data_IF_564757453244
#
_entry.id   IF_564757453244
#
_cell.length_a   1.000
_cell.length_b   1.000
_cell.length_c   1.000
_cell.angle_alpha   90.00
_cell.angle_beta   90.00
_cell.angle_gamma   90.00
#
_symmetry.space_group_name_H-M   'P 1'
#
loop_
_entity.id
_entity.type
_entity.pdbx_description
1 polymer ?
#
# COMPACT_ATOMS: atom_id res chain seq x y z
N UNK A 1 -23.17 4.61 -13.61
CA UNK A 1 -22.56 3.02 -14.81
C UNK A 1 -21.39 3.77 -15.51
N UNK A 2 -21.01 4.88 -15.59
CA UNK A 2 -19.37 5.16 -16.40
C UNK A 2 -18.63 5.75 -15.48
N UNK A 3 -18.46 6.15 -13.99
CA UNK A 3 -17.89 5.70 -12.69
C UNK A 3 -17.30 4.47 -12.56
N UNK A 4 -18.36 3.53 -12.64
CA UNK A 4 -17.53 1.88 -12.46
C UNK A 4 -16.85 1.34 -12.63
N UNK A 5 -17.02 1.28 -14.62
CA UNK A 5 -15.91 1.45 -15.77
C UNK A 5 -14.77 1.74 -15.64
N UNK A 6 -15.03 3.35 -15.39
CA UNK A 6 -13.58 3.94 -15.48
C UNK A 6 -12.47 3.40 -14.68
N UNK A 7 -12.95 3.05 -12.74
CA UNK A 7 -12.06 2.67 -12.02
C UNK A 7 -11.77 1.51 -12.24
N UNK A 8 -12.81 0.08 -12.79
CA UNK A 8 -11.92 -1.00 -13.54
C UNK A 8 -10.97 -1.02 -15.12
N UNK A 9 -10.94 0.42 -15.83
CA UNK A 9 -9.89 0.87 -16.58
C UNK A 9 -8.89 1.60 -16.10
N UNK A 10 -8.68 1.74 -14.92
CA UNK A 10 -7.32 1.72 -14.48
C UNK A 10 -5.74 0.61 -14.55
N UNK A 11 -4.87 1.10 -15.47
CA UNK A 11 -4.34 -0.26 -15.43
C UNK A 11 -4.08 -1.17 -13.76
N UNK A 12 -3.92 -2.29 -13.71
CA UNK A 12 -4.11 -2.77 -12.25
C UNK A 12 -2.54 -2.10 -11.14
N UNK A 13 -1.86 -1.68 -12.36
CA UNK A 13 -0.40 -1.19 -11.76
C UNK A 13 -0.02 -0.03 -11.70
N UNK A 14 -0.82 1.38 -12.46
CA UNK A 14 -0.81 2.76 -12.22
C UNK A 14 -1.15 3.61 -11.39
N UNK A 15 -1.60 2.89 -10.52
CA UNK A 15 -1.49 3.74 -9.38
C UNK A 15 0.12 4.65 -8.14
N UNK A 16 -0.36 5.37 -7.82
CA UNK A 16 0.75 6.05 -7.18
C UNK A 16 1.71 4.97 -6.65
N UNK A 17 1.15 4.15 -5.77
CA UNK A 17 1.71 2.98 -5.01
C UNK A 17 2.60 2.20 -5.59
N UNK A 18 2.03 1.76 -6.79
CA UNK A 18 2.44 0.81 -8.01
C UNK A 18 3.36 1.23 -8.49
N UNK A 19 3.54 2.71 -8.52
CA UNK A 19 4.89 3.42 -9.24
C UNK A 19 5.85 3.59 -8.63
N UNK A 20 5.38 3.96 -6.83
CA UNK A 20 6.42 3.77 -6.04
C UNK A 20 7.33 2.78 -5.78
N UNK A 21 6.77 1.17 -5.95
CA UNK A 21 6.80 0.45 -5.00
C UNK A 21 7.80 -0.32 -6.81
N UNK A 22 7.20 0.20 -7.96
CA UNK A 22 8.28 0.15 -9.36
C UNK A 22 9.85 0.87 -9.31
N UNK A 23 9.81 1.88 -8.43
CA UNK A 23 10.96 2.88 -8.50
C UNK A 23 10.51 4.01 -9.63
N UNK A 24 9.33 3.89 -9.98
CA UNK A 24 8.90 5.03 -11.04
C UNK A 24 9.06 6.27 -11.05
N UNK A 25 8.50 6.77 -9.77
CA UNK A 25 8.70 7.83 -8.44
C UNK A 25 9.36 7.76 -7.28
N UNK A 26 9.80 8.56 -7.15
CA UNK A 26 11.01 8.49 -6.32
C UNK A 26 10.02 8.26 -4.72
N UNK A 27 10.21 7.84 -3.61
CA UNK A 27 9.72 7.84 -1.98
C UNK A 27 10.87 7.23 -1.47
N UNK A 28 10.47 7.61 -0.09
CA UNK A 28 11.34 7.28 1.40
C UNK A 28 10.96 5.78 2.00
N UNK A 29 11.22 4.73 1.16
CA UNK A 29 11.21 3.71 1.33
C UNK A 29 11.62 3.24 2.99
N UNK A 30 10.88 3.15 3.88
CA UNK A 30 11.68 2.85 5.32
C UNK A 30 11.34 1.04 6.07
N UNK A 31 10.52 0.61 5.17
CA UNK A 31 10.63 -1.01 4.85
C UNK A 31 9.99 -1.66 3.87
N UNK A 32 10.68 -2.93 3.44
CA UNK A 32 10.51 -3.32 2.48
C UNK A 32 10.32 -5.04 2.25
N UNK A 33 9.57 -5.92 1.80
CA UNK A 33 9.82 -7.26 2.00
C UNK A 33 9.50 -7.65 0.53
N UNK A 34 8.81 -8.93 0.73
CA UNK A 34 8.28 -9.81 -0.37
C UNK A 34 6.48 -9.47 -0.75
N UNK A 35 6.18 -9.03 0.82
CA UNK A 35 4.68 -9.16 0.78
C UNK A 35 4.53 -7.40 1.20
N UNK A 36 4.91 -6.62 1.60
CA UNK A 36 4.91 -5.40 2.39
C UNK A 36 5.88 -4.47 2.26
N UNK A 37 5.26 -3.41 2.25
CA UNK A 37 6.52 -2.21 2.05
C UNK A 37 5.64 -1.14 2.77
N UNK A 38 6.83 -0.28 3.39
CA UNK A 38 6.29 0.90 4.08
C UNK A 38 7.23 1.83 3.97
N UNK A 39 6.93 3.19 3.77
CA UNK A 39 7.43 4.71 2.79
C UNK A 39 6.61 5.67 3.75
N UNK A 40 7.49 6.51 3.89
CA UNK A 40 7.13 8.03 4.82
C UNK A 40 5.82 8.56 4.19
N UNK A 41 5.30 9.33 4.41
CA UNK A 41 4.02 10.15 3.80
C UNK A 41 4.88 11.43 3.20
N UNK A 42 3.92 11.85 1.95
CA UNK A 42 5.02 12.79 1.44
C UNK A 42 4.17 14.15 1.96
N UNK A 43 3.08 13.82 2.67
CA UNK A 43 2.54 15.10 3.51
C UNK A 43 2.00 14.49 4.69
N UNK A 44 3.25 14.66 5.73
CA UNK A 44 3.14 14.22 6.94
C UNK A 44 2.16 15.10 8.00
N UNK A 45 1.49 14.44 8.70
CA UNK A 45 0.39 14.94 9.86
C UNK A 45 1.47 14.92 11.31
N UNK A 46 2.34 14.21 10.95
CA UNK A 46 3.53 13.63 12.14
C UNK A 46 4.84 13.53 12.07
N UNK A 47 5.95 13.20 12.87
CA UNK A 47 7.07 12.90 12.51
C UNK A 47 7.01 11.60 12.22
N UNK A 48 6.40 11.01 12.69
CA UNK A 48 5.90 9.13 12.19
C UNK A 48 5.11 8.72 11.29
N UNK A 49 4.70 10.01 10.78
CA UNK A 49 3.27 9.31 9.82
C UNK A 49 4.39 8.38 8.23
N UNK A 50 3.61 7.35 8.37
CA UNK A 50 4.45 6.42 7.22
C UNK A 50 2.67 5.84 6.80
N UNK A 51 2.97 5.28 4.97
CA UNK A 51 2.08 4.71 4.85
C UNK A 51 2.53 3.14 4.79
N UNK A 52 1.76 2.21 4.74
CA UNK A 52 1.79 1.03 4.62
C UNK A 52 1.17 0.17 3.26
N UNK A 53 2.08 -0.55 2.80
CA UNK A 53 1.53 -0.88 1.13
C UNK A 53 1.84 -2.57 1.26
N UNK A 54 1.00 -3.33 0.86
CA UNK A 54 0.85 -5.13 0.57
C UNK A 54 1.18 -5.05 -0.69
N UNK A 55 1.53 -6.05 -1.53
CA UNK A 55 1.99 -6.32 -2.81
C UNK A 55 0.80 -7.12 -3.40
N UNK A 56 -0.23 -7.74 -2.65
CA UNK A 56 -1.32 -8.28 -3.02
C UNK A 56 -1.88 -6.90 -3.48
N UNK A 57 -2.43 -6.46 -4.51
CA UNK A 57 -4.01 -5.28 -4.75
C UNK A 57 -5.32 -5.69 -3.83
N UNK A 58 -5.56 -5.42 -2.99
CA UNK A 58 -6.65 -5.35 -2.45
C UNK A 58 -7.29 -3.40 -3.04
N UNK A 59 -7.86 -3.23 -3.56
CA UNK A 59 -8.05 -1.74 -4.04
C UNK A 59 -8.76 -0.88 -2.75
N UNK A 60 -9.47 -1.56 -1.76
CA UNK A 60 -10.25 -1.25 -0.89
C UNK A 60 -10.80 -2.24 -0.30
N UNK A 61 -10.49 -1.96 1.73
CA UNK A 61 -10.55 -3.30 2.88
C UNK A 61 -11.84 -3.91 2.66
N UNK A 62 -13.00 -3.20 2.25
CA UNK A 62 -14.37 -3.85 2.16
C UNK A 62 -13.89 -4.98 0.81
N UNK A 63 -13.62 -4.90 0.06
CA UNK A 63 -12.64 -6.13 -0.79
C UNK A 63 -11.72 -7.32 -0.41
N UNK A 64 -11.41 -7.14 0.62
CA UNK A 64 -10.64 -8.53 1.58
C UNK A 64 -11.75 -9.57 1.77
N UNK A 65 -10.53 -10.87 0.99
CA UNK A 65 -11.02 -12.27 1.78
C UNK A 65 -10.73 -12.61 2.56
N UNK A 66 -11.36 -13.93 2.87
CA UNK A 66 -10.39 -14.60 4.58
C UNK A 66 -8.67 -15.32 4.06
N UNK A 67 -8.90 -15.22 2.71
CA UNK A 67 -7.73 -15.94 2.04
C UNK A 67 -6.27 -14.39 2.03
N UNK A 68 -6.94 -13.34 2.88
CA UNK A 68 -6.01 -11.80 2.95
C UNK A 68 -5.52 -11.95 4.36
N UNK A 69 -5.81 -12.43 5.34
CA UNK A 69 -5.89 -12.92 6.70
C UNK A 69 -4.21 -12.33 7.54
N UNK A 70 -3.74 -13.28 7.12
CA UNK A 70 -1.57 -12.99 6.72
C UNK A 70 -1.36 -12.11 6.30
N UNK A 71 -1.97 -11.85 5.15
CA UNK A 71 -0.98 -10.35 4.51
C UNK A 71 -1.57 -9.18 5.55
N UNK A 72 -2.75 -9.03 5.82
CA UNK A 72 -3.46 -8.14 6.75
C UNK A 72 -2.51 -7.83 8.19
N UNK A 73 -2.36 -9.08 8.68
CA UNK A 73 -1.66 -9.24 10.09
C UNK A 73 -0.47 -9.02 9.55
N UNK A 74 0.48 -9.72 8.86
CA UNK A 74 1.94 -8.92 8.60
C UNK A 74 1.88 -7.29 8.27
N UNK A 75 1.11 -6.65 7.74
CA UNK A 75 0.71 -4.99 7.47
C UNK A 75 0.91 -4.28 8.92
N UNK A 76 -0.04 -5.01 9.94
CA UNK A 76 -0.66 -4.67 11.27
C UNK A 76 1.27 -5.04 12.35
N UNK A 77 1.52 -5.79 12.49
CA UNK A 77 2.78 -6.50 12.54
C UNK A 77 3.80 -5.42 11.86
N UNK A 78 4.05 -5.20 10.92
CA UNK A 78 5.22 -4.05 10.01
C UNK A 78 5.24 -2.81 10.54
N UNK A 79 3.55 -2.39 10.79
CA UNK A 79 3.10 -1.01 11.15
C UNK A 79 4.06 -0.89 13.02
N UNK A 80 3.88 -2.09 13.78
CA UNK A 80 3.71 -1.73 14.96
C UNK A 80 5.98 -1.63 15.01
N UNK A 81 6.46 -2.48 13.93
CA UNK A 81 7.82 -2.67 14.06
C UNK A 81 8.12 -0.92 13.38
N UNK A 82 7.62 -0.30 12.30
CA UNK A 82 8.39 0.53 11.88
C UNK A 82 8.06 1.97 12.49
N UNK A 83 6.78 1.82 13.78
CA UNK A 83 6.63 2.95 13.89
C UNK A 83 7.59 3.16 15.46
N UNK A 84 8.64 2.57 15.98
CA UNK A 84 9.37 2.75 16.78
C UNK A 84 10.80 3.51 16.13
#
# INVERSE_FOLDING_TARGET
>A
MKEKARRAAVRENDIIFGKIIRKKIPAKIIYEDVDVSAFRDVNPTSANAFLGHAEKRVAMLQEVEDTDQALLGKLMVTAGMVYL
#
